data_IF_593603848993
#
_entry.id   IF_593603848993
#
_cell.length_a   1.000
_cell.length_b   1.000
_cell.length_c   1.000
_cell.angle_alpha   90.00
_cell.angle_beta   90.00
_cell.angle_gamma   90.00
#
_symmetry.space_group_name_H-M   'P 1'
#
loop_
_entity.id
_entity.type
_entity.pdbx_description
1 polymer ?
#
# COMPACT_ATOMS: atom_id res chain seq x y z
N UNK A 1 16.64 9.40 0.67
CA UNK A 1 16.04 8.53 0.16
C UNK A 1 14.49 8.95 1.01
N UNK A 2 13.66 9.22 0.42
CA UNK A 2 11.76 9.68 0.24
C UNK A 2 11.29 8.35 0.97
N UNK A 3 11.58 7.01 1.61
CA UNK A 3 10.49 5.75 1.89
C UNK A 3 9.79 6.85 3.10
N UNK A 4 8.73 6.67 3.59
CA UNK A 4 7.72 7.20 4.31
C UNK A 4 8.16 5.85 5.51
N UNK A 5 7.91 5.68 6.89
CA UNK A 5 7.80 5.22 7.91
C UNK A 5 7.14 4.12 7.96
N UNK A 6 6.07 4.26 7.52
CA UNK A 6 5.31 2.73 7.03
C UNK A 6 5.20 2.05 6.31
N UNK A 7 6.33 2.07 5.17
CA UNK A 7 6.48 1.17 4.36
C UNK A 7 7.29 -0.12 5.07
N UNK A 8 7.56 -0.38 5.70
CA UNK A 8 8.10 -1.84 6.11
C UNK A 8 7.56 -2.45 6.28
N UNK A 9 6.47 -1.87 7.27
CA UNK A 9 4.86 -2.78 7.74
C UNK A 9 3.67 -2.46 6.96
N UNK A 10 3.40 -2.76 5.70
CA UNK A 10 2.36 -2.43 4.72
C UNK A 10 1.10 -2.75 4.71
N UNK A 11 0.81 -3.62 5.46
CA UNK A 11 -0.47 -4.44 6.41
C UNK A 11 -0.36 -3.28 7.08
N UNK A 12 -0.11 -2.42 8.00
CA UNK A 12 -0.41 -2.03 9.32
C UNK A 12 -1.30 -0.71 9.20
N UNK A 13 -1.89 -0.56 7.58
CA UNK A 13 -2.73 1.30 7.26
C UNK A 13 -2.42 1.85 7.98
N UNK A 14 -0.98 2.44 8.73
CA UNK A 14 -0.34 3.48 8.99
C UNK A 14 -0.56 4.86 8.40
N UNK A 15 -0.12 4.54 6.88
CA UNK A 15 -0.11 5.16 5.80
C UNK A 15 -1.59 5.82 5.89
N UNK A 16 -2.56 5.06 5.58
CA UNK A 16 -4.11 5.38 5.46
C UNK A 16 -4.32 6.17 6.79
N UNK A 17 -4.18 5.85 8.31
CA UNK A 17 -4.68 6.73 9.07
C UNK A 17 -3.85 8.18 9.10
N UNK A 18 -2.67 8.38 8.55
CA UNK A 18 -1.67 9.39 8.22
C UNK A 18 -2.54 10.81 7.49
N UNK A 19 -2.92 10.12 6.19
CA UNK A 19 -3.78 10.99 5.31
C UNK A 19 -5.19 10.92 5.73
N UNK A 20 -5.88 9.54 6.22
CA UNK A 20 -7.66 9.95 5.49
C UNK A 20 -7.90 8.73 4.34
N UNK A 21 -8.91 9.43 3.83
CA UNK A 21 -9.12 8.70 2.80
C UNK A 21 -10.73 8.82 2.41
N UNK A 22 -11.19 8.49 1.00
CA UNK A 22 -12.72 8.01 1.40
C UNK A 22 -13.28 6.82 2.03
N UNK A 23 -12.70 6.12 2.41
CA UNK A 23 -13.21 4.80 3.10
C UNK A 23 -13.00 4.84 4.43
N UNK A 24 -11.92 5.60 5.14
CA UNK A 24 -11.43 6.09 6.61
C UNK A 24 -11.45 7.26 6.67
N UNK A 25 -11.54 7.84 8.10
CA UNK A 25 -11.24 9.18 8.75
C UNK A 25 -9.72 9.54 8.84
N UNK A 26 -9.11 10.30 9.03
CA UNK A 26 -7.61 10.80 9.44
C UNK A 26 -7.76 9.90 11.07
N UNK A 27 -6.48 8.89 11.46
CA UNK A 27 -6.44 8.28 13.04
C UNK A 27 -7.00 7.10 13.16
N UNK A 28 -7.37 7.01 11.38
CA UNK A 28 -8.29 5.35 11.20
C UNK A 28 -7.97 4.42 10.55
N UNK A 29 -6.59 3.66 11.26
CA UNK A 29 -5.89 2.55 10.08
C UNK A 29 -7.04 1.99 9.20
N UNK A 30 -6.81 1.51 7.79
CA UNK A 30 -7.67 1.10 6.54
C UNK A 30 -6.36 0.38 5.78
N UNK A 31 -6.84 -0.38 4.90
CA UNK A 31 -6.04 -1.41 3.43
C UNK A 31 -6.60 -0.82 2.49
N UNK A 32 -6.12 -0.09 1.43
CA UNK A 32 -7.12 0.01 0.45
C UNK A 32 -5.97 -1.14 -0.50
N UNK A 33 -7.03 -2.15 -1.04
CA UNK A 33 -7.02 -2.95 -2.17
C UNK A 33 -7.71 -3.25 -3.03
N UNK A 34 -7.67 -3.67 -4.05
CA UNK A 34 -8.17 -3.73 -5.41
C UNK A 34 -8.24 -5.39 -5.86
N UNK A 35 -9.17 -6.08 -6.31
CA UNK A 35 -9.46 -7.22 -7.28
C UNK A 35 -8.58 -7.03 -8.19
N UNK A 36 -7.79 -6.33 -9.09
CA UNK A 36 -7.56 -6.31 -10.34
C UNK A 36 -6.11 -5.22 -10.20
N UNK A 37 -4.82 -5.75 -11.08
CA UNK A 37 -3.86 -4.62 -11.07
C UNK A 37 -3.96 -3.69 -11.79
N UNK A 38 -4.62 -3.51 -12.69
CA UNK A 38 -5.13 -2.01 -13.65
C UNK A 38 -5.78 -1.38 -12.83
N UNK A 39 -7.11 -1.96 -11.88
CA UNK A 39 -7.76 -0.72 -11.11
C UNK A 39 -6.59 -0.65 -9.97
N UNK A 40 -6.48 -0.98 -9.11
CA UNK A 40 -4.84 -0.60 -8.42
C UNK A 40 -3.95 0.70 -8.63
N UNK A 41 -3.76 0.41 -9.86
CA UNK A 41 -2.64 1.67 -10.71
C UNK A 41 -3.38 2.90 -11.08
N UNK A 42 -4.38 2.49 -11.19
CA UNK A 42 -5.74 4.08 -11.68
C UNK A 42 -5.93 4.72 -10.46
N UNK A 43 -6.66 3.64 -9.75
CA UNK A 43 -6.49 4.46 -8.19
C UNK A 43 -5.41 5.38 -7.69
N UNK A 44 -4.48 4.60 -7.68
CA UNK A 44 -3.10 5.22 -7.27
C UNK A 44 -2.51 6.73 -8.10
N UNK A 45 -2.45 6.46 -9.39
CA UNK A 45 -2.12 7.39 -9.98
C UNK A 45 -3.63 8.44 -9.68
N UNK A 46 -4.59 8.32 -9.91
CA UNK A 46 -5.86 9.71 -9.02
C UNK A 46 -5.29 9.84 -7.63
N UNK A 47 -4.58 9.86 -6.67
CA UNK A 47 -4.06 9.99 -5.56
C UNK A 47 -2.59 10.82 -5.72
N UNK A 48 -2.00 10.62 -6.86
CA UNK A 48 -0.43 11.61 -7.13
C UNK A 48 -0.45 11.03 -8.60
N UNK A 49 -0.57 12.12 -9.56
CA UNK A 49 0.40 11.74 -10.78
C UNK A 49 1.76 11.45 -11.35
N UNK A 50 2.66 11.92 -9.73
CA UNK A 50 4.09 11.84 -10.33
C UNK A 50 4.69 10.60 -9.30
N UNK A 51 4.09 10.08 -8.50
CA UNK A 51 4.45 9.07 -7.34
C UNK A 51 5.26 7.61 -8.01
N UNK A 52 6.38 7.13 -7.81
CA UNK A 52 6.78 5.82 -8.29
C UNK A 52 5.97 4.67 -7.95
N UNK A 53 5.66 3.65 -8.25
CA UNK A 53 4.80 2.56 -8.37
C UNK A 53 5.26 1.86 -7.01
N UNK A 54 4.15 1.82 -6.27
CA UNK A 54 4.38 1.06 -5.24
C UNK A 54 4.47 -0.36 -5.40
N UNK A 55 5.22 -0.99 -4.76
CA UNK A 55 6.03 -2.64 -5.46
C UNK A 55 4.85 -3.48 -4.90
N UNK A 56 4.18 -3.97 -5.89
CA UNK A 56 3.37 -5.13 -5.88
C UNK A 56 3.41 -5.78 -4.10
N UNK A 57 2.19 -6.04 -4.16
CA UNK A 57 1.99 -6.76 -2.86
C UNK A 57 1.15 -8.03 -3.54
N UNK A 58 1.77 -8.67 -4.24
CA UNK A 58 1.22 -9.96 -4.86
C UNK A 58 1.39 -11.29 -3.75
N UNK A 59 0.49 -12.13 -4.02
CA UNK A 59 0.45 -13.29 -3.11
C UNK A 59 1.26 -14.27 -3.00
N UNK A 60 2.59 -13.83 -3.92
CA UNK A 60 4.26 -14.58 -4.10
C UNK A 60 4.72 -14.06 -2.73
N UNK A 61 4.32 -13.11 -2.44
CA UNK A 61 5.25 -12.49 -0.88
C UNK A 61 5.23 -13.69 0.67
N UNK A 62 4.28 -14.78 0.07
CA UNK A 62 4.75 -15.75 1.21
C UNK A 62 5.36 -16.54 0.97
N UNK A 63 6.16 -16.56 -0.35
CA UNK A 63 7.17 -17.13 -0.85
C UNK A 63 8.44 -16.53 0.10
N UNK A 64 9.05 -16.11 0.54
CA UNK A 64 9.88 -15.62 0.92
C UNK A 64 10.11 -15.86 2.39
N UNK A 65 9.13 -16.22 3.14
CA UNK A 65 9.78 -16.20 4.32
C UNK A 65 9.80 -17.71 4.37
N UNK A 66 9.73 -18.76 3.37
CA UNK A 66 10.13 -19.80 3.87
C UNK A 66 11.30 -20.60 2.98
N UNK A 67 12.22 -19.78 2.47
CA UNK A 67 13.50 -20.14 2.04
C UNK A 67 14.33 -19.86 2.19
N UNK A 68 14.87 -19.08 3.57
CA UNK A 68 16.09 -18.71 3.64
C UNK A 68 16.29 -18.39 5.55
N UNK A 69 16.21 -19.54 6.05
CA UNK A 69 17.15 -19.85 7.45
C UNK A 69 18.42 -20.15 7.23
#
# INVERSE_FOLDING_TARGET
>A
MLTPDWSYAPLSGAGAASQGGRANRQGVEAIYTSLDDQTALREYQQLSPLMPVLRKISSADAGYWTLNG
#
